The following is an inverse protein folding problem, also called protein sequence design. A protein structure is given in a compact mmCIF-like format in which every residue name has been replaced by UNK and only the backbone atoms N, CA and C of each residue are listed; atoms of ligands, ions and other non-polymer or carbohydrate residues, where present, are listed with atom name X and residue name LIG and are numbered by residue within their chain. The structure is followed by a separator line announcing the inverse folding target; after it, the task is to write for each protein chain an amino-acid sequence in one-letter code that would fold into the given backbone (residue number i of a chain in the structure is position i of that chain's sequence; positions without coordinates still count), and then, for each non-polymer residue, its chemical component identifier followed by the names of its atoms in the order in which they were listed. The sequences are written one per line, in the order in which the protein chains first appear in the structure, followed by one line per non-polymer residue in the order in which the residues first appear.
data_IF_028438028894
#
_entry.id   IF_028438028894
#
_cell.length_a   1.000
_cell.length_b   1.000
_cell.length_c   1.000
_cell.angle_alpha   90.00
_cell.angle_beta   90.00
_cell.angle_gamma   90.00
#
_symmetry.space_group_name_H-M   'P 1'
#
loop_
_entity.id
_entity.type
_entity.pdbx_description
1 polymer ?
#
# COMPACT_ATOMS: atom_id res chain seq x y z
N UNK A 1 -14.14 -8.04 10.34
CA UNK A 1 -13.23 -8.38 10.27
C UNK A 1 -12.58 -7.90 8.85
N UNK A 2 -11.64 -6.72 9.10
CA UNK A 2 -11.24 -5.45 8.37
C UNK A 2 -9.68 -5.84 8.22
N UNK A 3 -9.02 -6.45 9.20
CA UNK A 3 -7.56 -6.76 9.33
C UNK A 3 -6.87 -7.72 8.06
N UNK A 4 -8.02 -8.41 7.50
CA UNK A 4 -7.34 -9.11 6.38
C UNK A 4 -6.66 -8.95 5.33
N UNK A 5 -7.28 -7.60 4.42
CA UNK A 5 -6.87 -7.20 3.67
C UNK A 5 -5.97 -5.99 3.40
N UNK A 6 -5.63 -5.66 5.00
CA UNK A 6 -4.53 -5.03 5.64
C UNK A 6 -3.57 -5.71 5.64
N UNK A 7 -3.38 -6.85 6.03
CA UNK A 7 -2.54 -7.42 6.18
C UNK A 7 -1.81 -7.99 4.72
N UNK A 8 -2.46 -8.22 4.22
CA UNK A 8 -2.52 -8.63 2.69
C UNK A 8 -1.98 -7.32 1.78
N UNK A 9 -2.30 -6.61 1.69
CA UNK A 9 -1.82 -5.34 1.03
C UNK A 9 -0.50 -5.03 1.66
N UNK A 10 -0.13 -5.12 2.93
CA UNK A 10 0.84 -4.56 3.76
C UNK A 10 2.39 -6.11 3.37
N UNK A 11 1.57 -7.58 2.83
CA UNK A 11 2.31 -8.15 2.41
C UNK A 11 2.76 -8.25 0.47
N UNK A 12 1.98 -8.13 0.41
CA UNK A 12 2.31 -7.74 -1.21
C UNK A 12 2.99 -6.42 -1.52
N UNK A 13 2.94 -5.73 -0.34
CA UNK A 13 4.20 -4.55 -0.83
C UNK A 13 5.76 -4.68 -0.81
N UNK A 14 5.67 -5.84 0.78
CA UNK A 14 6.92 -6.74 1.11
C UNK A 14 7.73 -7.28 0.05
N UNK A 15 6.44 -7.90 -0.49
CA UNK A 15 6.73 -9.05 -1.46
C UNK A 15 7.08 -8.56 -3.06
N UNK A 16 6.61 -6.77 -3.48
CA UNK A 16 7.20 -6.20 -4.17
C UNK A 16 6.20 -6.44 -5.51
N UNK A 17 5.21 -6.70 -5.20
CA UNK A 17 3.91 -7.07 -6.17
C UNK A 17 3.36 -5.22 -6.30
N UNK A 18 2.91 -4.77 -5.42
CA UNK A 18 2.91 -3.66 -5.41
C UNK A 18 3.17 -2.27 -6.54
N UNK A 19 2.76 -2.24 -7.58
CA UNK A 19 3.34 -1.62 -9.35
C UNK A 19 3.36 0.32 -8.61
N UNK A 20 1.89 1.17 -8.37
CA UNK A 20 1.86 1.82 -7.93
C UNK A 20 0.71 2.04 -7.14
N UNK A 21 0.67 3.49 -6.53
CA UNK A 21 -0.51 4.36 -6.05
C UNK A 21 -0.64 5.32 -6.28
N UNK A 22 -1.58 5.65 -5.76
CA UNK A 22 -2.54 6.82 -6.32
C UNK A 22 -3.30 7.70 -5.32
N UNK A 23 -3.10 8.47 -5.27
CA UNK A 23 -4.16 9.54 -3.98
C UNK A 23 -5.93 10.03 -5.15
N UNK A 24 -6.70 9.53 -4.92
CA UNK A 24 -8.54 10.21 -5.25
C UNK A 24 -8.97 10.73 -4.95
N UNK A 25 -9.66 11.87 -4.70
CA UNK A 25 -10.83 12.63 -3.74
C UNK A 25 -11.94 11.46 -3.44
N UNK A 26 -12.05 10.28 -4.53
CA UNK A 26 -13.07 9.68 -3.93
C UNK A 26 -13.32 7.83 -5.06
N UNK A 27 -12.83 7.27 -4.19
CA UNK A 27 -12.91 5.89 -4.44
C UNK A 27 -14.30 4.99 -4.08
N UNK A 28 -15.94 4.50 -4.81
CA UNK A 28 -16.72 4.29 -4.43
C UNK A 28 -17.31 4.83 -3.45
N UNK A 29 -17.28 4.24 -1.58
CA UNK A 29 -17.80 4.91 -0.77
C UNK A 29 -16.37 5.17 0.36
N UNK A 30 -15.29 5.64 -0.05
CA UNK A 30 -14.11 5.85 0.58
C UNK A 30 -14.16 7.00 -0.39
N UNK A 31 -13.80 8.33 0.75
CA UNK A 31 -12.65 9.74 0.46
C UNK A 31 -12.26 10.25 1.62
N UNK A 32 -11.25 10.73 1.52
CA UNK A 32 -10.25 10.38 0.38
C UNK A 32 -9.94 8.62 0.56
N UNK A 33 -9.25 8.66 -0.36
CA UNK A 33 -8.63 7.32 -0.58
C UNK A 33 -6.86 7.45 -1.08
N UNK A 34 -6.10 6.50 -0.64
CA UNK A 34 -4.88 5.88 -1.85
C UNK A 34 -5.61 4.60 -1.80
N UNK A 35 -5.01 4.35 -3.58
CA UNK A 35 -5.72 3.28 -4.17
C UNK A 35 -4.12 2.46 -4.55
N UNK A 36 -4.23 1.25 -3.90
CA UNK A 36 -2.74 0.61 -4.25
C UNK A 36 -2.88 -0.41 -5.18
N UNK A 37 -2.14 -0.10 -6.71
CA UNK A 37 -2.49 -1.56 -7.52
C UNK A 37 -1.39 -2.21 -7.20
N UNK A 38 -1.63 -3.67 -7.90
CA UNK A 38 -1.05 -5.21 -7.98
C UNK A 38 -0.88 -5.55 -8.98
N UNK A 39 0.07 -6.33 -9.36
CA UNK A 39 -0.05 -7.10 -10.52
C UNK A 39 -0.24 -8.09 -10.38
N UNK A 40 -1.08 -8.77 -8.94
CA UNK A 40 -1.64 -10.36 -9.23
C UNK A 40 -2.90 -9.91 -8.71
N UNK A 41 -3.48 -8.64 -7.91
CA UNK A 41 -4.75 -8.82 -6.81
C UNK A 41 -5.39 -7.37 -7.28
N UNK A 42 -6.75 -7.28 -7.17
CA UNK A 42 -7.29 -6.00 -7.80
C UNK A 42 -7.27 -5.09 -7.00
N UNK A 43 -7.24 -3.56 -7.33
CA UNK A 43 -6.97 -2.20 -6.63
C UNK A 43 -7.41 -2.21 -5.06
N UNK A 44 -6.48 -2.00 -4.12
CA UNK A 44 -6.65 -2.04 -2.74
C UNK A 44 -7.24 -0.18 -2.38
N UNK A 45 -8.27 0.32 -2.50
CA UNK A 45 -8.49 1.45 -1.19
C UNK A 45 -8.18 1.58 -0.10
N UNK A 46 -6.84 2.15 0.19
CA UNK A 46 -6.66 2.78 1.75
C UNK A 46 -7.27 3.75 2.41
N UNK A 47 -8.06 4.29 3.59
CA UNK A 47 -8.66 5.28 4.35
C UNK A 47 -7.24 5.91 4.71
N UNK A 48 -7.04 7.64 4.47
CA UNK A 48 -6.38 8.51 5.28
C UNK A 48 -6.18 8.26 6.55
N UNK A 49 -7.02 7.88 7.58
CA UNK A 49 -6.29 7.55 8.76
C UNK A 49 -5.07 6.37 8.58
N UNK A 50 -5.57 5.62 7.80
CA UNK A 50 -4.14 4.56 7.69
C UNK A 50 -2.73 4.63 6.70
N UNK A 51 -3.15 5.97 5.88
CA UNK A 51 -1.81 6.34 5.31
C UNK A 51 -0.40 6.43 5.73
N UNK A 52 -0.46 6.92 6.81
CA UNK A 52 0.81 6.82 7.65
C UNK A 52 1.85 5.13 7.73
N UNK A 53 0.60 4.37 8.07
CA UNK A 53 1.29 2.99 8.33
C UNK A 53 2.30 2.23 7.12
N UNK A 54 1.40 2.92 6.08
CA UNK A 54 1.75 2.56 4.49
C UNK A 54 2.90 2.93 3.87
N UNK A 55 3.04 4.52 4.29
CA UNK A 55 4.14 5.62 3.99
C UNK A 55 5.39 4.71 4.90
N UNK A 56 5.45 4.72 5.83
CA UNK A 56 6.48 3.85 7.02
C UNK A 56 6.90 3.19 6.26
N UNK A 57 5.68 1.93 5.81
CA UNK A 57 6.04 0.81 5.41
C UNK A 57 6.91 0.69 4.00
N UNK A 58 6.78 1.62 2.95
CA UNK A 58 6.97 1.81 1.53
C UNK A 58 8.33 2.58 2.28
N UNK A 59 8.90 3.23 3.33
CA UNK A 59 10.11 4.06 3.36
C UNK A 59 10.78 2.95 3.94
N UNK A 60 10.53 2.03 4.64
CA UNK A 60 11.22 0.23 5.35
C UNK A 60 11.86 0.43 4.20
N UNK A 61 11.04 -0.39 3.05
CA UNK A 61 11.17 -1.24 2.01
C UNK A 61 12.43 -0.21 0.87
N UNK A 62 12.30 1.15 0.72
CA UNK A 62 13.21 1.63 0.10
C UNK A 62 14.25 1.76 0.61
N UNK A 63 14.54 2.11 2.11
CA UNK A 63 15.81 2.16 2.91
C UNK A 63 16.20 0.72 2.70
N UNK A 64 15.38 -0.27 2.86
CA UNK A 64 16.13 -1.73 3.07
C UNK A 64 16.70 -2.02 1.32
N UNK A 65 16.42 -1.63 0.68
CA UNK A 65 16.64 -1.94 -1.34
C UNK A 65 17.86 -1.08 -1.34
N UNK A 66 18.70 -0.36 -0.58
CA UNK A 66 19.81 0.84 -0.18
C UNK A 66 20.42 0.11 0.14
N UNK A 67 20.44 -0.74 1.16
CA UNK A 67 21.25 -1.08 2.33
C UNK A 67 21.85 -2.75 2.26
N UNK A 68 21.13 -3.30 1.42
CA UNK A 68 20.98 -4.50 1.01
C UNK A 68 22.20 -4.78 -0.30
N UNK A 69 22.55 -3.58 -1.02
CA UNK A 69 23.18 -3.87 -2.40
C UNK A 69 25.26 -3.46 -2.42
N UNK A 70 25.27 -3.34 -1.23
CA UNK A 70 26.97 -2.95 -0.47
C UNK A 70 27.49 -4.41 0.05
#
# INVERSE_FOLDING_TARGET
MYFNYHAKAMRLIREGHCTHFELVERWNQIAPAMVLYFDNEPPMPIREERWADYFELIDEIHNKSINEGE
#
